data_IF_666582236866
#
_entry.id   IF_666582236866
#
_cell.length_a   1.000
_cell.length_b   1.000
_cell.length_c   1.000
_cell.angle_alpha   90.00
_cell.angle_beta   90.00
_cell.angle_gamma   90.00
#
_symmetry.space_group_name_H-M   'P 1'
#
loop_
_entity.id
_entity.type
_entity.pdbx_description
1 polymer ?
#
# COMPACT_ATOMS: atom_id res chain seq x y z
N UNK A 1 -22.90 28.55 -12.03
CA UNK A 1 -23.37 27.62 -12.96
C UNK A 1 -21.41 27.49 -12.94
N UNK A 2 -20.75 26.49 -12.29
CA UNK A 2 -19.05 25.85 -12.05
C UNK A 2 -19.14 25.14 -13.75
N UNK A 3 -18.23 26.43 -14.25
CA UNK A 3 -17.43 25.77 -16.11
C UNK A 3 -17.13 24.60 -16.04
N UNK A 4 -17.92 23.69 -16.59
CA UNK A 4 -16.80 22.57 -16.50
C UNK A 4 -15.88 22.30 -17.45
N UNK A 5 -15.25 21.60 -16.48
CA UNK A 5 -13.36 21.58 -16.64
C UNK A 5 -13.23 20.80 -18.23
N UNK A 6 -12.07 21.61 -19.28
CA UNK A 6 -12.00 21.48 -20.39
C UNK A 6 -10.11 21.18 -19.94
N UNK A 7 -9.98 19.56 -20.20
CA UNK A 7 -8.35 19.11 -20.28
C UNK A 7 -7.87 19.47 -21.51
N UNK A 8 -8.47 20.07 -22.54
CA UNK A 8 -7.88 20.88 -23.73
C UNK A 8 -7.04 22.11 -23.64
N UNK A 9 -7.34 22.50 -22.83
CA UNK A 9 -6.95 24.33 -22.16
C UNK A 9 -5.86 23.92 -21.14
N UNK A 10 -5.24 22.79 -21.14
CA UNK A 10 -4.25 22.44 -19.92
C UNK A 10 -3.27 22.77 -20.59
N UNK A 11 -1.78 23.13 -20.34
CA UNK A 11 -0.62 22.99 -20.39
C UNK A 11 -0.10 22.31 -19.52
N UNK A 12 0.90 20.82 -20.32
CA UNK A 12 1.42 19.70 -19.94
C UNK A 12 2.85 20.01 -19.81
N UNK A 13 3.51 19.47 -19.29
CA UNK A 13 4.93 19.53 -19.17
C UNK A 13 5.09 18.41 -20.39
N UNK A 14 5.98 18.52 -21.57
CA UNK A 14 6.15 17.55 -22.09
C UNK A 14 7.52 16.99 -21.74
N UNK A 15 8.47 17.02 -21.67
CA UNK A 15 8.99 16.05 -21.29
C UNK A 15 10.14 16.08 -19.62
N UNK A 16 10.90 15.33 -19.35
CA UNK A 16 11.91 15.06 -18.53
C UNK A 16 12.39 16.56 -18.47
N UNK A 17 13.09 17.36 -19.17
CA UNK A 17 13.99 17.97 -19.05
C UNK A 17 13.43 19.38 -18.47
N UNK A 18 12.07 19.33 -19.48
CA UNK A 18 11.04 20.83 -19.27
C UNK A 18 11.00 20.63 -17.71
N UNK A 19 10.53 19.59 -17.29
CA UNK A 19 10.54 19.16 -15.62
C UNK A 19 11.51 19.71 -14.97
N UNK A 20 12.78 19.38 -15.33
CA UNK A 20 13.81 19.79 -14.74
C UNK A 20 14.15 21.05 -14.83
N UNK A 21 13.59 21.67 -15.18
CA UNK A 21 14.17 23.37 -15.44
C UNK A 21 13.26 24.08 -15.07
N UNK A 22 11.63 23.67 -13.94
CA UNK A 22 11.55 23.88 -13.50
C UNK A 22 11.16 24.01 -12.01
N UNK A 23 12.42 23.03 -11.35
CA UNK A 23 12.75 22.75 -10.12
C UNK A 23 14.31 23.13 -9.80
N UNK A 24 15.13 23.31 -8.89
CA UNK A 24 16.43 23.23 -8.59
C UNK A 24 16.63 21.27 -8.37
N UNK A 25 18.28 21.42 -8.56
CA UNK A 25 18.74 20.18 -9.00
C UNK A 25 18.75 19.56 -7.81
N UNK A 26 18.86 17.72 -7.81
CA UNK A 26 18.59 16.91 -6.57
C UNK A 26 19.21 17.04 -5.46
N UNK A 27 19.24 17.67 -4.27
CA UNK A 27 20.22 17.39 -3.37
C UNK A 27 21.28 15.93 -3.51
N UNK A 28 22.58 15.98 -3.42
CA UNK A 28 23.20 14.97 -3.13
C UNK A 28 22.63 13.75 -2.55
N UNK A 29 22.41 13.95 -1.04
CA UNK A 29 21.82 13.08 -0.18
C UNK A 29 20.37 12.04 -0.37
N UNK A 30 19.64 12.73 -1.33
CA UNK A 30 18.77 12.20 -1.85
C UNK A 30 18.83 11.52 -2.82
N UNK A 31 19.65 11.24 -3.80
CA UNK A 31 20.40 10.35 -4.78
C UNK A 31 21.03 9.13 -4.04
N UNK A 32 21.88 9.53 -2.71
CA UNK A 32 22.68 9.05 -2.39
C UNK A 32 22.35 7.59 -1.43
N UNK A 33 20.78 7.86 -0.82
CA UNK A 33 20.10 7.39 0.14
C UNK A 33 19.42 6.08 -0.52
N UNK A 34 20.10 5.43 -1.77
CA UNK A 34 19.20 4.49 -2.24
C UNK A 34 19.77 3.40 -2.16
N UNK A 35 19.52 2.21 -1.16
CA UNK A 35 20.53 0.89 -1.02
C UNK A 35 19.76 -0.19 -2.06
N UNK A 36 20.42 -1.18 -2.12
CA UNK A 36 20.07 -2.17 -2.77
C UNK A 36 19.54 -3.38 -2.61
N UNK A 37 19.94 -3.30 -0.50
CA UNK A 37 19.67 -4.44 0.24
C UNK A 37 18.95 -3.83 1.59
N UNK A 38 18.12 -4.73 2.61
CA UNK A 38 18.06 -3.62 3.46
C UNK A 38 19.09 -3.89 4.07
N UNK A 39 19.43 -2.30 4.94
CA UNK A 39 20.18 -2.68 6.07
C UNK A 39 19.51 -2.71 7.70
N UNK A 40 20.06 -2.40 8.72
CA UNK A 40 19.37 -2.08 9.97
C UNK A 40 18.54 -1.50 10.32
N UNK A 41 18.46 -0.67 9.51
CA UNK A 41 17.44 0.79 9.90
C UNK A 41 15.96 0.34 9.16
N UNK A 42 15.97 -0.35 7.78
CA UNK A 42 15.40 -1.22 7.02
C UNK A 42 14.49 -2.36 7.99
N UNK A 43 15.80 -3.01 8.49
CA UNK A 43 14.66 -4.14 9.02
C UNK A 43 14.23 -3.60 10.53
N UNK A 44 14.98 -2.37 11.31
CA UNK A 44 13.93 -1.99 12.39
C UNK A 44 12.52 -1.27 12.10
N UNK A 45 12.35 -0.54 11.38
CA UNK A 45 11.39 -0.41 10.74
C UNK A 45 10.34 -1.44 10.12
N UNK A 46 10.43 -2.04 9.30
CA UNK A 46 9.99 -3.32 9.14
C UNK A 46 9.22 -4.00 9.94
N UNK A 47 9.92 -4.23 11.43
CA UNK A 47 9.81 -4.83 12.43
C UNK A 47 8.64 -4.32 13.03
N UNK A 48 8.06 -2.87 12.65
CA UNK A 48 7.40 -1.75 13.83
C UNK A 48 6.37 -1.61 12.76
N UNK A 49 6.69 -2.00 11.11
CA UNK A 49 5.45 -1.19 10.42
C UNK A 49 4.33 -2.31 10.50
N UNK A 50 2.85 -1.62 10.60
CA UNK A 50 1.67 -2.18 10.75
C UNK A 50 1.21 -1.72 9.97
N UNK A 51 1.22 -1.34 8.66
CA UNK A 51 0.46 -1.06 7.28
C UNK A 51 1.56 -0.52 6.32
N UNK A 52 1.16 -0.96 5.38
CA UNK A 52 1.64 -0.79 3.93
C UNK A 52 0.64 -0.62 2.66
N UNK A 53 1.23 0.20 1.73
CA UNK A 53 0.63 0.02 0.14
C UNK A 53 1.62 -0.60 -0.78
N UNK A 54 0.53 -1.47 -1.35
CA UNK A 54 1.77 -2.05 -2.47
C UNK A 54 1.03 -1.18 -3.97
N UNK A 55 1.76 -0.89 -4.65
CA UNK A 55 1.33 -0.47 -6.06
C UNK A 55 1.66 -1.76 -6.95
N UNK A 56 1.08 -1.93 -7.78
CA UNK A 56 1.56 -2.74 -9.06
C UNK A 56 0.93 -2.28 -10.80
N UNK A 57 1.03 -2.80 -11.38
CA UNK A 57 0.78 -2.81 -12.99
C UNK A 57 0.59 -3.84 -13.81
N UNK A 58 -0.53 -3.83 -14.19
CA UNK A 58 -0.60 -4.62 -15.18
C UNK A 58 -1.56 -4.21 -16.67
N UNK A 59 -1.60 -5.12 -17.66
CA UNK A 59 -2.53 -4.50 -18.76
C UNK A 59 -3.89 -3.91 -18.77
N UNK A 60 -4.11 -3.72 -17.40
CA UNK A 60 -5.16 -3.27 -17.59
C UNK A 60 -5.15 -1.65 -17.00
N UNK A 61 -3.95 -1.47 -16.27
CA UNK A 61 -3.63 -0.07 -15.53
C UNK A 61 -2.90 -0.77 -14.46
N UNK A 62 -2.56 0.62 -13.61
CA UNK A 62 -1.85 0.63 -12.36
C UNK A 62 -3.08 0.53 -11.31
N UNK A 63 -2.52 -0.71 -10.19
CA UNK A 63 -3.36 -0.74 -9.30
C UNK A 63 -2.84 -0.74 -7.56
N UNK A 64 -3.19 -0.08 -7.01
CA UNK A 64 -2.96 0.54 -5.15
C UNK A 64 -3.55 -0.22 -4.57
N UNK A 65 -3.05 -0.88 -3.59
CA UNK A 65 -3.81 -1.79 -2.53
C UNK A 65 -3.08 -1.77 -1.35
N UNK A 66 -3.93 -1.63 -0.12
CA UNK A 66 -3.21 -1.38 1.32
C UNK A 66 -3.51 -2.80 1.82
N UNK A 67 -2.32 -3.36 2.93
CA UNK A 67 -2.11 -3.75 3.75
C UNK A 67 -2.09 -3.78 5.04
N UNK A 68 -2.24 -4.10 5.94
CA UNK A 68 -2.14 -3.95 7.49
C UNK A 68 -2.51 -5.08 7.99
N UNK A 69 -1.83 -5.15 9.51
CA UNK A 69 -1.64 -6.52 10.40
C UNK A 69 -0.54 -6.07 11.73
N UNK A 70 -0.97 -6.20 12.87
CA UNK A 70 0.21 -6.14 13.59
C UNK A 70 1.70 -6.52 13.15
N UNK A 71 2.43 -5.75 14.25
CA UNK A 71 3.57 -5.26 13.40
C UNK A 71 4.37 -6.99 13.67
N UNK A 72 5.33 -6.23 12.38
CA UNK A 72 6.24 -7.68 11.87
C UNK A 72 5.59 -8.31 11.03
N UNK A 73 4.13 -8.04 10.98
CA UNK A 73 3.97 -9.48 9.46
C UNK A 73 4.62 -9.58 8.29
N UNK A 74 5.43 -8.30 8.26
CA UNK A 74 6.05 -8.70 6.86
C UNK A 74 7.43 -9.07 7.31
N UNK A 75 7.64 -10.19 6.79
CA UNK A 75 8.54 -11.00 7.11
C UNK A 75 9.64 -10.72 6.14
N UNK A 76 11.20 -10.67 6.82
CA UNK A 76 12.49 -9.96 6.57
C UNK A 76 13.13 -11.45 6.66
N UNK A 77 13.24 -12.35 5.39
CA UNK A 77 13.50 -13.41 5.04
C UNK A 77 15.60 -13.25 5.17
N UNK A 78 15.83 -12.33 4.21
CA UNK A 78 17.59 -12.28 4.17
C UNK A 78 17.84 -10.73 3.68
N UNK A 79 18.57 -9.96 3.42
CA UNK A 79 19.16 -8.91 3.12
C UNK A 79 18.62 -8.40 2.08
N UNK A 80 17.97 -8.95 0.66
CA UNK A 80 17.20 -8.51 -0.20
C UNK A 80 15.49 -9.12 -0.31
N UNK A 81 15.05 -9.88 0.39
CA UNK A 81 13.76 -11.03 0.55
C UNK A 81 12.79 -10.75 1.69
N UNK A 82 11.78 -10.33 1.03
CA UNK A 82 10.46 -9.92 2.30
C UNK A 82 9.66 -10.98 1.84
N UNK A 83 9.14 -11.30 2.95
CA UNK A 83 7.47 -12.25 2.81
C UNK A 83 6.54 -11.65 3.35
N UNK A 84 5.50 -11.16 2.35
CA UNK A 84 3.75 -9.91 2.74
C UNK A 84 3.20 -11.46 2.65
N UNK A 85 2.47 -11.57 3.29
CA UNK A 85 1.68 -12.93 3.62
C UNK A 85 0.08 -12.17 3.40
N UNK A 86 -0.66 -13.08 2.36
CA UNK A 86 -2.16 -12.58 2.26
C UNK A 86 -2.94 -12.99 3.10
N UNK A 87 -3.88 -11.43 3.79
CA UNK A 87 -5.00 -11.81 4.36
C UNK A 87 -6.50 -12.02 3.80
N UNK A 88 -7.32 -12.67 4.41
CA UNK A 88 -8.85 -12.62 4.15
C UNK A 88 -8.88 -11.21 3.50
N UNK A 89 -9.65 -11.19 2.69
CA UNK A 89 -9.97 -9.95 1.93
C UNK A 89 -11.17 -9.98 1.15
N UNK A 90 -11.34 -9.07 0.17
CA UNK A 90 -12.45 -9.23 -1.06
C UNK A 90 -11.96 -10.38 -2.38
N UNK A 91 -11.02 -10.77 -2.30
CA UNK A 91 -10.95 -11.93 -3.46
C UNK A 91 -10.96 -11.43 -4.82
N UNK A 92 -10.85 -10.15 -4.94
CA UNK A 92 -10.47 -9.15 -5.99
C UNK A 92 -9.29 -9.81 -6.79
N UNK A 93 -8.16 -9.96 -6.08
CA UNK A 93 -7.08 -10.17 -6.59
C UNK A 93 -6.26 -9.15 -7.64
N UNK A 94 -6.85 -8.27 -8.16
CA UNK A 94 -5.64 -7.54 -8.83
C UNK A 94 -4.49 -6.93 -9.01
N UNK A 95 -4.04 -6.74 -7.70
CA UNK A 95 -2.41 -6.36 -7.19
C UNK A 95 -2.17 -8.20 -8.06
N UNK A 96 -2.52 -8.99 -7.31
CA UNK A 96 -1.92 -10.13 -7.71
C UNK A 96 -2.02 -10.88 -9.27
N UNK A 97 -2.87 -10.39 -9.76
CA UNK A 97 -3.40 -10.47 -11.33
C UNK A 97 -2.13 -9.97 -12.34
N UNK A 98 -2.27 -8.22 -11.41
CA UNK A 98 -1.24 -7.83 -12.08
C UNK A 98 0.26 -8.46 -12.51
N UNK A 99 0.40 -8.95 -11.15
CA UNK A 99 1.96 -9.81 -10.73
C UNK A 99 2.36 -10.97 -12.05
N UNK A 100 1.27 -11.48 -12.59
CA UNK A 100 1.23 -13.06 -13.09
C UNK A 100 1.98 -12.07 -14.98
N UNK A 101 1.78 -11.00 -15.09
CA UNK A 101 2.45 -9.97 -15.81
C UNK A 101 3.36 -9.14 -16.32
N UNK A 102 3.54 -8.67 -15.03
CA UNK A 102 4.71 -7.55 -14.31
C UNK A 102 5.08 -7.84 -13.27
N UNK A 103 6.20 -8.57 -12.56
CA UNK A 103 6.48 -8.66 -11.70
C UNK A 103 6.73 -8.05 -10.78
N UNK A 104 7.07 -6.31 -11.41
CA UNK A 104 7.55 -5.23 -10.98
C UNK A 104 6.82 -4.92 -9.50
N UNK A 105 6.90 -4.57 -8.58
CA UNK A 105 6.77 -4.03 -7.15
C UNK A 105 6.98 -2.66 -7.27
N UNK A 106 6.10 -1.77 -6.19
CA UNK A 106 6.71 -0.75 -5.41
C UNK A 106 5.76 -0.68 -4.03
N UNK A 107 6.51 -0.67 -2.78
CA UNK A 107 5.81 -0.84 -1.63
C UNK A 107 5.96 0.36 -0.77
N UNK A 108 5.26 0.96 0.31
CA UNK A 108 5.21 2.04 0.69
C UNK A 108 5.19 1.59 2.25
N UNK A 109 5.79 1.41 3.52
CA UNK A 109 5.64 1.16 4.95
C UNK A 109 5.61 2.04 5.53
N UNK A 110 4.44 2.10 6.58
CA UNK A 110 4.15 3.20 7.36
C UNK A 110 4.52 2.47 8.92
N UNK A 111 4.57 3.18 9.67
CA UNK A 111 4.43 3.49 11.27
C UNK A 111 3.88 4.00 11.87
N UNK A 112 2.53 3.52 12.16
CA UNK A 112 1.59 4.71 13.16
C UNK A 112 2.96 5.61 14.05
N UNK A 113 2.66 6.91 13.96
CA UNK A 113 3.47 8.30 14.95
C UNK A 113 4.78 8.29 14.25
N UNK A 114 4.96 7.53 13.34
CA UNK A 114 6.80 7.87 12.42
C UNK A 114 6.10 8.86 11.58
N UNK A 115 6.96 10.11 10.93
CA UNK A 115 6.46 10.46 9.81
C UNK A 115 7.34 10.27 8.97
N UNK A 116 8.68 9.55 9.05
CA UNK A 116 9.28 9.42 7.92
C UNK A 116 8.84 7.80 7.19
N UNK A 117 8.55 7.25 6.44
CA UNK A 117 8.01 5.82 5.46
C UNK A 117 9.49 5.24 4.90
N UNK A 118 9.42 4.16 4.81
CA UNK A 118 10.35 3.33 4.27
C UNK A 118 9.79 2.72 2.88
N UNK A 119 10.23 3.34 1.52
CA UNK A 119 9.85 2.74 0.25
C UNK A 119 10.76 1.39 -0.13
N UNK A 120 10.42 0.61 -1.17
CA UNK A 120 11.07 -0.74 -1.29
C UNK A 120 10.17 -0.88 -2.82
N UNK A 121 11.19 -0.82 -3.89
CA UNK A 121 11.08 -1.39 -4.96
C UNK A 121 11.89 -2.75 -5.54
N UNK A 122 11.01 -3.63 -5.74
CA UNK A 122 11.67 -5.19 -6.21
C UNK A 122 10.94 -6.06 -7.23
N UNK A 123 10.62 -6.78 -7.23
CA UNK A 123 9.87 -7.87 -7.58
C UNK A 123 9.05 -8.52 -7.08
N UNK A 124 8.63 -8.88 -7.70
CA UNK A 124 7.18 -9.70 -6.09
C UNK A 124 6.79 -11.72 -7.39
N UNK A 125 6.55 -12.35 -6.93
CA UNK A 125 6.27 -13.79 -7.05
C UNK A 125 5.17 -13.99 -5.74
N UNK A 126 3.93 -14.44 -6.30
CA UNK A 126 3.39 -15.09 -5.70
C UNK A 126 3.59 -16.33 -5.14
N UNK A 127 3.57 -17.18 -3.71
CA UNK A 127 4.07 -18.19 -3.46
C UNK A 127 2.55 -18.36 -2.76
N UNK A 128 2.80 -20.20 -2.51
CA UNK A 128 1.89 -20.95 -1.95
C UNK A 128 2.66 -21.62 -0.89
N UNK A 129 3.97 -21.62 -0.84
CA UNK A 129 4.97 -22.54 0.32
C UNK A 129 4.46 -22.65 1.51
N UNK A 130 3.73 -23.55 1.67
CA UNK A 130 3.17 -23.77 3.41
C UNK A 130 4.72 -23.59 4.86
N UNK A 131 5.60 -24.12 4.26
CA UNK A 131 6.40 -23.90 5.26
C UNK A 131 6.87 -22.53 5.28
N UNK A 132 7.33 -21.91 3.99
CA UNK A 132 7.57 -20.17 4.45
C UNK A 132 6.66 -19.68 5.20
N UNK A 133 4.81 -19.68 4.75
CA UNK A 133 3.57 -19.20 5.51
C UNK A 133 3.66 -19.49 6.61
N UNK A 134 3.86 -20.67 7.12
CA UNK A 134 3.92 -20.93 8.42
C UNK A 134 4.15 -19.92 9.51
N UNK A 135 5.07 -19.40 9.17
CA UNK A 135 5.94 -17.95 9.67
C UNK A 135 5.35 -16.91 10.05
N UNK A 136 3.97 -17.01 9.19
CA UNK A 136 2.90 -16.28 9.04
C UNK A 136 1.39 -16.27 9.97
N UNK A 137 1.54 -17.47 10.37
CA UNK A 137 0.46 -18.06 11.07
C UNK A 137 -0.70 -16.76 12.12
N UNK A 138 -1.72 -16.80 12.24
CA UNK A 138 -2.41 -15.77 13.11
C UNK A 138 -3.77 -16.60 13.18
N UNK A 139 -3.66 -16.40 14.75
CA UNK A 139 -5.46 -16.75 15.54
C UNK A 139 -5.30 -17.95 14.57
N UNK A 140 -4.52 -19.31 14.54
CA UNK A 140 -4.58 -20.51 14.36
C UNK A 140 -4.73 -20.25 12.48
N UNK A 141 -4.85 -19.37 11.79
CA UNK A 141 -4.71 -19.16 10.31
C UNK A 141 -3.41 -19.16 9.74
N UNK A 142 -3.31 -20.33 9.21
CA UNK A 142 -1.32 -19.69 7.99
C UNK A 142 -2.16 -19.31 6.83
N UNK A 143 -1.53 -18.06 5.92
CA UNK A 143 -2.00 -17.40 5.24
C UNK A 143 -2.04 -19.14 3.80
N UNK A 144 -2.79 -18.47 3.15
CA UNK A 144 -3.20 -19.74 1.63
C UNK A 144 -1.59 -19.38 0.63
N UNK A 145 -1.43 -17.96 0.55
CA UNK A 145 -0.22 -17.35 -0.74
C UNK A 145 0.25 -15.78 0.30
N UNK A 146 1.55 -15.89 -0.21
CA UNK A 146 2.03 -14.47 0.35
C UNK A 146 2.79 -14.11 -1.22
N UNK A 147 3.39 -12.48 -1.22
CA UNK A 147 4.09 -12.69 -1.69
C UNK A 147 5.51 -12.37 -1.62
N UNK A 148 6.50 -13.09 -2.35
CA UNK A 148 7.69 -13.35 -1.97
C UNK A 148 8.11 -11.70 -2.81
N UNK A 149 8.80 -10.92 -2.52
CA UNK A 149 9.89 -9.88 -2.93
C UNK A 149 10.86 -9.64 -2.63
N UNK A 150 11.95 -9.64 -3.79
CA UNK A 150 13.30 -9.33 -3.89
C UNK A 150 13.49 -7.95 -4.31
N UNK A 151 14.00 -7.59 -2.84
CA UNK A 151 14.25 -6.04 -3.02
C UNK A 151 15.60 -5.88 -4.37
N UNK A 152 15.10 -4.74 -5.00
CA UNK A 152 15.91 -4.28 -5.78
C UNK A 152 16.04 -2.61 -5.24
N UNK A 153 15.98 -2.02 -4.44
CA UNK A 153 15.78 -0.69 -4.09
C UNK A 153 14.94 -0.58 -2.59
N UNK A 154 15.81 0.27 -1.75
CA UNK A 154 15.36 0.55 -0.10
C UNK A 154 15.51 1.61 0.02
N UNK A 155 15.00 2.67 0.58
CA UNK A 155 15.51 4.07 0.74
C UNK A 155 14.00 4.87 1.87
N UNK A 156 14.21 5.19 2.55
CA UNK A 156 13.38 6.10 3.49
C UNK A 156 13.22 7.44 2.85
N UNK A 157 11.25 7.89 3.07
CA UNK A 157 11.12 9.23 2.17
C UNK A 157 11.15 10.11 3.62
N UNK A 158 11.11 11.49 3.13
CA UNK A 158 11.20 12.35 4.13
C UNK A 158 9.93 12.79 4.92
N UNK A 159 9.88 13.24 6.37
CA UNK A 159 8.67 13.32 6.88
C UNK A 159 7.58 14.45 6.18
N UNK A 160 8.02 15.28 5.52
CA UNK A 160 7.21 16.78 4.63
C UNK A 160 5.80 16.08 4.54
N UNK A 161 5.59 15.25 3.82
CA UNK A 161 4.09 14.08 3.43
C UNK A 161 3.27 14.59 4.28
N UNK A 162 3.60 13.76 5.40
CA UNK A 162 3.13 13.10 6.70
C UNK A 162 2.78 14.31 7.49
N UNK A 163 4.01 15.25 7.50
CA UNK A 163 3.67 16.14 8.43
C UNK A 163 3.20 17.12 8.11
N UNK A 164 2.70 17.49 6.50
CA UNK A 164 2.42 18.47 6.17
C UNK A 164 0.40 18.18 5.97
N UNK A 165 0.61 17.13 6.06
CA UNK A 165 -1.06 16.90 5.36
C UNK A 165 -1.68 16.14 7.34
N UNK A 166 -0.65 16.34 8.56
CA UNK A 166 -0.94 16.19 10.01
C UNK A 166 -1.57 14.98 9.90
N UNK A 167 -0.70 13.25 9.40
CA UNK A 167 -1.84 12.29 9.10
C UNK A 167 -1.45 11.80 10.74
N UNK A 168 -0.67 12.30 11.68
CA UNK A 168 -0.71 11.37 12.73
C UNK A 168 -1.40 12.01 13.93
N UNK A 169 -1.16 13.59 13.49
CA UNK A 169 -2.31 14.11 14.88
C UNK A 169 -3.67 14.36 14.90
N UNK A 170 -3.80 13.52 16.18
CA UNK A 170 -5.31 13.29 16.45
C UNK A 170 -6.40 14.67 16.57
N UNK A 171 -5.77 15.91 16.74
CA UNK A 171 -7.25 16.98 16.74
C UNK A 171 -7.04 17.45 15.53
N UNK A 172 -6.40 16.43 14.13
CA UNK A 172 -6.65 17.00 12.67
C UNK A 172 -7.92 15.64 12.35
N UNK A 173 -8.28 14.32 12.74
CA UNK A 173 -8.87 13.41 12.91
C UNK A 173 -10.33 14.35 12.82
N UNK A 174 -10.83 13.67 11.53
CA UNK A 174 -12.38 14.10 11.22
C UNK A 174 -13.07 12.99 12.28
N UNK A 175 -14.35 13.64 12.49
CA UNK A 175 -15.30 12.69 13.07
C UNK A 175 -16.12 11.71 11.56
N UNK A 176 -16.00 10.45 12.35
CA UNK A 176 -16.03 9.55 11.22
C UNK A 176 -17.81 9.66 11.13
N UNK A 177 -19.18 10.21 11.46
CA UNK A 177 -19.98 10.46 11.38
C UNK A 177 -20.05 11.88 10.53
N UNK A 178 -18.69 12.45 9.88
CA UNK A 178 -19.40 13.64 8.61
C UNK A 178 -19.43 13.10 7.51
N UNK A 179 -18.72 11.90 7.02
CA UNK A 179 -19.26 10.89 6.00
C UNK A 179 -20.14 9.48 6.38
N UNK A 180 -21.02 9.21 5.17
CA UNK A 180 -21.65 8.39 5.27
C UNK A 180 -21.21 6.92 5.00
N UNK A 181 -21.66 6.17 5.84
CA UNK A 181 -21.46 4.80 6.46
C UNK A 181 -21.14 3.93 5.43
N UNK A 182 -19.70 3.01 5.87
CA UNK A 182 -19.05 2.35 4.42
C UNK A 182 -20.51 1.60 3.21
N UNK A 183 -21.38 1.20 4.44
CA UNK A 183 -23.02 0.50 3.82
C UNK A 183 -23.40 1.37 2.82
N UNK A 184 -23.55 2.86 3.17
CA UNK A 184 -24.34 3.47 2.26
C UNK A 184 -23.69 3.87 1.05
N UNK A 185 -22.40 4.08 0.79
CA UNK A 185 -21.78 4.20 0.12
C UNK A 185 -21.62 2.97 -0.80
N UNK A 186 -21.65 1.56 -0.55
CA UNK A 186 -21.66 0.58 -1.34
C UNK A 186 -23.33 0.80 -2.53
N UNK A 187 -24.02 1.23 -1.50
CA UNK A 187 -25.70 0.88 -1.31
C UNK A 187 -25.61 1.94 -2.90
N UNK A 188 -24.94 3.28 -2.95
CA UNK A 188 -25.09 4.43 -3.49
C UNK A 188 -24.62 3.79 -5.14
N UNK A 189 -23.50 3.35 -4.85
CA UNK A 189 -22.73 2.99 -6.07
C UNK A 189 -22.64 1.30 -6.66
N UNK A 190 -23.50 0.72 -5.97
CA UNK A 190 -23.43 -0.92 -6.72
C UNK A 190 -25.07 -0.55 -6.83
N UNK A 191 -25.30 -0.67 -8.22
CA UNK A 191 -26.23 -1.09 -8.70
C UNK A 191 -27.58 -1.98 -7.86
N UNK A 192 -28.37 -2.16 -7.40
CA UNK A 192 -29.42 -3.68 -6.85
C UNK A 192 -28.90 -3.57 -5.72
N UNK A 193 -27.72 -2.91 -4.82
CA UNK A 193 -27.34 -3.27 -3.28
C UNK A 193 -28.25 -1.84 -2.82
N UNK A 194 -29.49 -2.40 -1.92
CA UNK A 194 -29.81 -1.78 -0.84
C UNK A 194 -29.02 -1.75 0.37
N UNK A 195 -29.45 -0.64 1.05
CA UNK A 195 -28.77 -0.35 2.36
C UNK A 195 -28.58 -1.36 3.31
N UNK A 196 -29.86 -1.63 3.44
CA UNK A 196 -30.17 -2.99 4.26
C UNK A 196 -29.24 -4.24 3.75
N UNK A 197 -29.65 -4.59 3.14
CA UNK A 197 -28.79 -5.69 2.15
C UNK A 197 -26.83 -5.62 2.18
N UNK A 198 -26.79 -4.34 2.57
CA UNK A 198 -25.29 -3.78 2.37
C UNK A 198 -24.90 -3.82 3.78
N UNK A 199 -25.66 -3.27 4.51
CA UNK A 199 -25.41 -3.53 6.43
C UNK A 199 -25.25 -5.12 6.60
N UNK A 200 -26.38 -6.01 6.33
CA UNK A 200 -26.13 -7.44 6.41
C UNK A 200 -25.11 -8.04 6.12
N UNK A 201 -24.45 -7.85 4.86
CA UNK A 201 -23.21 -8.12 4.06
C UNK A 201 -22.00 -7.51 4.68
N UNK A 202 -21.99 -6.58 5.38
CA UNK A 202 -21.20 -5.73 6.82
C UNK A 202 -20.84 -6.61 7.84
N UNK A 203 -22.12 -6.52 7.99
CA UNK A 203 -21.97 -7.85 9.71
C UNK A 203 -21.65 -9.16 9.31
N UNK A 204 -22.11 -9.80 7.87
CA UNK A 204 -21.27 -11.16 7.82
C UNK A 204 -20.08 -11.58 7.72
N UNK A 205 -19.54 -9.87 7.06
CA UNK A 205 -18.14 -10.06 7.09
C UNK A 205 -17.24 -9.63 8.55
N UNK A 206 -18.28 -8.75 9.46
CA UNK A 206 -16.95 -8.81 10.54
C UNK A 206 -17.71 -9.81 11.49
N UNK A 207 -18.12 -10.68 11.21
CA UNK A 207 -18.77 -12.24 12.09
C UNK A 207 -17.17 -12.99 11.65
N UNK A 208 -16.89 -13.00 10.20
CA UNK A 208 -15.91 -13.57 9.68
C UNK A 208 -14.21 -13.17 10.26
N UNK A 209 -14.69 -12.83 10.97
CA UNK A 209 -13.00 -11.81 11.61
C UNK A 209 -11.68 -11.73 10.49
N UNK A 210 -10.91 -10.85 11.22
CA UNK A 210 -9.97 -10.46 10.46
C UNK A 210 -8.94 -11.35 9.79
N UNK A 211 -9.11 -12.95 10.06
CA UNK A 211 -8.07 -14.15 9.80
C UNK A 211 -8.68 -14.91 9.44
#
# INVERSE_FOLDING_TARGET
>A
MTESFDPTRISYVATIEDLRGLHPKPMSRASGKVLRSLDGHCRAILARATFCIIGTQGPEGADVSPRGDPAGFVRVLDDRHLLLPDRIGNNRFDSFGNLFTNPRVGVLFLVPGMAETLRINGMARITDDAALLLSSERQGRVPKVGLLIEVKEAYLHCAKAINRAALWDPAKHIDRAELPTYAQMLADQVQGLSLEESERQGEEMARRGMY
#
